data_IF_695977510311
#
_entry.id   IF_695977510311
#
_cell.length_a   1.000
_cell.length_b   1.000
_cell.length_c   1.000
_cell.angle_alpha   90.00
_cell.angle_beta   90.00
_cell.angle_gamma   90.00
#
_symmetry.space_group_name_H-M   'P 1'
#
loop_
_entity.id
_entity.type
_entity.pdbx_description
1 polymer ?
#
# COMPACT_ATOMS: atom_id res chain seq x y z
N UNK A 1 -20.52 -4.10 -3.55
CA UNK A 1 -20.10 -3.08 -4.26
C UNK A 1 -18.72 -2.94 -3.94
N UNK A 2 -18.05 -2.86 -5.03
CA UNK A 2 -15.65 -3.50 -4.97
C UNK A 2 -15.48 -1.71 -3.92
N UNK A 3 -14.34 -2.19 -2.82
CA UNK A 3 -13.88 -1.35 -1.65
C UNK A 3 -13.40 -0.03 -2.31
N UNK A 4 -12.77 -0.14 -3.72
CA UNK A 4 -12.43 1.26 -4.52
C UNK A 4 -13.46 2.14 -4.57
N UNK A 5 -14.62 1.93 -4.94
CA UNK A 5 -16.51 2.49 -5.10
C UNK A 5 -16.55 3.14 -3.80
N UNK A 6 -16.60 2.31 -2.99
CA UNK A 6 -16.75 2.99 -1.45
C UNK A 6 -16.21 3.88 -0.93
N UNK A 7 -14.40 4.05 -1.26
CA UNK A 7 -13.26 4.89 -0.54
C UNK A 7 -13.70 6.19 -1.88
N UNK A 8 -13.87 5.98 -2.64
CA UNK A 8 -14.15 7.24 -3.58
C UNK A 8 -15.70 7.80 -3.65
N UNK A 9 -16.47 7.35 -3.34
CA UNK A 9 -17.92 7.70 -2.57
C UNK A 9 -17.98 8.33 -0.89
N UNK A 10 -17.01 7.82 -0.58
CA UNK A 10 -17.31 8.79 0.82
C UNK A 10 -16.84 10.05 0.87
N UNK A 11 -17.93 10.52 1.71
CA UNK A 11 -17.30 11.94 1.94
C UNK A 11 -16.94 12.09 3.35
N UNK A 12 -16.42 12.61 3.86
CA UNK A 12 -15.73 12.85 5.37
C UNK A 12 -15.81 14.16 6.02
N UNK A 13 -16.87 14.51 6.87
CA UNK A 13 -17.02 15.49 7.48
C UNK A 13 -15.38 15.99 7.98
N UNK A 14 -15.43 17.44 8.00
CA UNK A 14 -14.75 18.17 8.98
C UNK A 14 -14.38 17.60 10.41
N UNK A 15 -12.88 17.63 10.93
CA UNK A 15 -12.52 17.19 11.96
C UNK A 15 -12.59 15.22 11.92
N UNK A 16 -12.67 14.43 11.26
CA UNK A 16 -12.73 13.36 10.80
C UNK A 16 -11.34 13.14 10.24
N UNK A 17 -11.74 11.40 10.25
CA UNK A 17 -11.12 10.72 9.46
C UNK A 17 -11.31 9.84 9.07
N UNK A 18 -12.03 9.23 7.25
CA UNK A 18 -12.10 7.65 7.24
C UNK A 18 -10.98 6.93 6.96
N UNK A 19 -11.48 5.56 7.25
CA UNK A 19 -10.32 4.29 7.52
C UNK A 19 -10.73 2.98 7.02
N UNK A 20 -10.23 1.87 6.26
CA UNK A 20 -10.85 1.22 5.78
C UNK A 20 -9.36 0.33 5.73
N UNK A 21 -9.36 -0.98 6.56
CA UNK A 21 -8.21 -1.94 6.57
C UNK A 21 -8.30 -3.09 5.47
N UNK A 22 -7.16 -3.45 5.13
CA UNK A 22 -6.62 -3.82 3.80
C UNK A 22 -6.21 -5.13 4.65
N UNK A 23 -6.62 -5.44 5.91
CA UNK A 23 -5.77 -6.76 6.19
C UNK A 23 -4.44 -6.32 6.63
N UNK A 24 -3.71 -7.44 7.77
CA UNK A 24 -1.87 -7.30 8.54
C UNK A 24 -2.44 -5.89 8.88
N UNK A 25 -1.53 -5.12 8.86
CA UNK A 25 -1.51 -3.81 9.44
C UNK A 25 -1.42 -2.97 7.76
N UNK A 26 -2.27 -3.15 6.72
CA UNK A 26 -1.98 -2.36 5.58
C UNK A 26 -3.50 -1.07 6.24
N UNK A 27 -3.51 -0.18 5.63
CA UNK A 27 -4.69 1.01 5.59
C UNK A 27 -4.61 1.45 4.36
N UNK A 28 -5.85 2.26 4.24
CA UNK A 28 -6.11 3.11 3.30
C UNK A 28 -7.31 4.49 4.51
N UNK A 29 -6.10 5.76 3.75
CA UNK A 29 -7.29 6.73 4.93
C UNK A 29 -7.46 8.00 4.08
N UNK A 30 -8.59 8.60 4.43
CA UNK A 30 -9.19 9.60 3.52
C UNK A 30 -9.58 11.04 4.82
N UNK A 31 -9.16 11.99 4.21
CA UNK A 31 -9.07 13.13 5.03
C UNK A 31 -10.29 13.87 4.25
N UNK A 32 -11.12 14.83 5.35
CA UNK A 32 -11.80 15.76 4.85
C UNK A 32 -11.79 16.07 3.58
N UNK A 33 -10.85 16.66 3.18
CA UNK A 33 -10.36 17.15 1.78
C UNK A 33 -10.30 16.67 0.52
N UNK A 34 -10.91 15.07 0.74
CA UNK A 34 -10.64 14.03 -0.09
C UNK A 34 -9.80 13.39 -0.55
N UNK A 35 -8.35 13.73 0.01
CA UNK A 35 -6.98 13.20 0.03
C UNK A 35 -6.97 12.08 0.42
N UNK A 36 -6.79 10.82 0.03
CA UNK A 36 -6.16 9.09 0.28
C UNK A 36 -4.91 9.05 0.33
N UNK A 37 -4.23 8.45 1.14
CA UNK A 37 -3.24 7.64 1.50
C UNK A 37 -3.73 6.02 1.88
N UNK A 38 -2.23 5.35 1.14
CA UNK A 38 -2.37 3.93 1.58
C UNK A 38 -1.47 3.95 2.66
N UNK A 39 -1.53 3.18 3.65
CA UNK A 39 -0.22 2.59 4.59
C UNK A 39 -0.09 1.07 4.46
N UNK A 40 1.21 0.81 4.60
CA UNK A 40 1.57 -0.33 4.17
C UNK A 40 0.70 -1.45 3.47
N UNK A 41 0.42 -1.15 2.35
CA UNK A 41 -0.51 -2.06 2.00
C UNK A 41 -0.15 -3.71 1.57
N UNK A 42 -0.34 -4.40 2.00
CA UNK A 42 -0.09 -5.84 1.94
C UNK A 42 -1.66 -6.53 0.85
N UNK A 43 -1.29 -6.36 -0.55
CA UNK A 43 -2.58 -6.38 -1.34
C UNK A 43 -2.04 -8.22 -1.79
N UNK A 44 -1.25 -8.90 -1.50
CA UNK A 44 -0.88 -10.07 -2.08
C UNK A 44 -0.49 -11.01 -1.26
N UNK A 45 -0.02 -12.07 -1.69
CA UNK A 45 0.20 -13.43 -0.33
C UNK A 45 2.32 -13.49 -0.26
N UNK A 46 2.54 -12.23 -1.02
CA UNK A 46 4.15 -12.30 -0.92
C UNK A 46 4.98 -13.26 0.66
N UNK A 47 4.03 -12.99 1.23
CA UNK A 47 4.82 -13.41 2.58
C UNK A 47 4.75 -15.43 2.65
N UNK A 48 3.70 -15.88 1.69
CA UNK A 48 3.70 -16.78 1.61
C UNK A 48 5.08 -17.82 1.86
N UNK A 49 5.76 -17.44 0.70
CA UNK A 49 6.81 -17.73 -0.27
C UNK A 49 7.73 -17.01 1.42
N UNK A 50 8.03 -16.41 2.04
CA UNK A 50 9.02 -15.81 2.67
C UNK A 50 9.22 -16.94 3.97
N UNK A 51 7.70 -17.63 4.31
CA UNK A 51 7.11 -18.47 5.24
C UNK A 51 7.69 -19.41 5.03
N UNK A 52 7.82 -20.34 3.83
CA UNK A 52 8.05 -21.20 3.31
C UNK A 52 9.73 -21.63 3.39
N UNK A 53 9.93 -20.30 2.90
CA UNK A 53 11.73 -20.85 2.89
C UNK A 53 12.84 -20.75 4.39
N UNK A 54 11.57 -20.81 5.12
CA UNK A 54 11.84 -21.25 6.77
C UNK A 54 11.35 -21.97 7.84
N UNK A 55 10.46 -22.79 7.15
CA UNK A 55 9.51 -23.54 7.09
C UNK A 55 8.64 -23.13 8.31
N UNK A 56 7.92 -22.03 7.77
CA UNK A 56 7.12 -21.44 8.73
C UNK A 56 5.60 -21.41 7.72
N UNK A 57 4.26 -21.33 8.25
CA UNK A 57 3.44 -20.79 7.21
C UNK A 57 3.25 -19.28 7.55
N UNK A 58 3.24 -18.91 6.68
CA UNK A 58 2.76 -17.31 6.23
C UNK A 58 2.05 -17.00 5.51
N UNK A 59 1.13 -17.90 5.33
CA UNK A 59 0.00 -17.82 4.03
C UNK A 59 -0.82 -16.58 4.65
N UNK A 60 -1.59 -16.00 3.56
CA UNK A 60 -2.81 -15.32 4.46
C UNK A 60 -3.89 -15.90 4.40
N UNK A 61 -4.67 -15.33 5.69
CA UNK A 61 -5.83 -16.49 6.37
C UNK A 61 -6.93 -15.26 5.60
N UNK A 62 -7.20 -14.34 5.28
CA UNK A 62 -8.14 -13.87 4.80
C UNK A 62 -7.86 -12.84 2.84
N UNK A 63 -8.57 -12.69 2.12
CA UNK A 63 -8.15 -12.39 1.00
C UNK A 63 -8.00 -10.66 1.02
N UNK A 64 -7.45 -9.92 0.14
CA UNK A 64 -7.07 -8.97 0.49
C UNK A 64 -8.47 -8.30 -0.27
N UNK A 65 -8.95 -7.06 0.27
CA UNK A 65 -10.28 -6.44 0.01
C UNK A 65 -10.31 -5.74 -1.41
N UNK A 66 -9.49 -5.63 -1.91
CA UNK A 66 -8.86 -4.86 -3.47
C UNK A 66 -7.44 -5.36 -3.85
N UNK A 67 -7.87 -5.20 -5.27
CA UNK A 67 -6.65 -5.83 -5.85
C UNK A 67 -5.34 -4.89 -5.69
N UNK A 68 -4.22 -4.70 -5.91
CA UNK A 68 -2.97 -3.68 -6.10
C UNK A 68 -3.36 -2.44 -7.38
N UNK A 69 -3.63 -3.23 -8.55
CA UNK A 69 -4.21 -2.21 -9.81
C UNK A 69 -5.53 -0.86 -9.28
N UNK A 70 -6.24 -1.66 -8.09
CA UNK A 70 -7.03 -0.94 -7.67
C UNK A 70 -6.61 0.53 -6.72
N UNK A 71 -5.43 0.51 -6.17
CA UNK A 71 -5.29 1.72 -5.92
C UNK A 71 -4.22 2.74 -6.85
N UNK A 72 -4.15 2.42 -8.10
CA UNK A 72 -4.25 3.57 -8.90
C UNK A 72 -4.90 4.64 -9.57
N UNK A 73 -4.52 6.16 -9.08
CA UNK A 73 -6.04 6.74 -9.54
C UNK A 73 -6.33 6.99 -8.38
N UNK A 74 -6.67 6.23 -6.88
CA UNK A 74 -6.99 6.40 -5.96
C UNK A 74 -6.27 6.96 -4.96
N UNK A 75 -4.72 6.79 -4.73
CA UNK A 75 -3.99 7.35 -3.37
C UNK A 75 -3.48 8.28 -4.13
N UNK A 76 -2.88 9.52 -3.33
CA UNK A 76 -2.60 10.74 -3.02
C UNK A 76 -1.48 10.35 -2.96
N UNK A 77 -1.07 9.04 -1.83
CA UNK A 77 0.37 8.87 -1.71
C UNK A 77 0.60 7.46 -1.07
N UNK A 78 1.34 7.01 -1.15
CA UNK A 78 1.80 5.34 -0.98
C UNK A 78 3.12 5.54 0.24
N UNK A 79 2.83 5.00 1.19
CA UNK A 79 3.35 5.50 2.80
C UNK A 79 3.61 3.98 3.50
N UNK A 80 5.11 3.53 3.80
CA UNK A 80 5.48 2.46 3.98
C UNK A 80 5.69 2.76 5.13
N UNK A 81 6.05 1.69 6.46
CA UNK A 81 6.64 2.08 8.11
C UNK A 81 8.09 1.67 7.68
N UNK A 82 8.34 0.27 7.54
CA UNK A 82 9.63 -0.32 6.57
C UNK A 82 9.43 -1.21 5.51
N UNK A 83 10.94 -2.08 5.73
CA UNK A 83 10.84 -2.29 3.97
C UNK A 83 10.44 -4.14 4.01
N UNK A 84 9.22 -4.71 5.18
CA UNK A 84 9.31 -6.28 5.13
C UNK A 84 8.71 -6.62 4.19
N UNK A 85 8.03 -7.23 3.58
CA UNK A 85 7.39 -7.71 2.49
C UNK A 85 5.99 -7.94 3.21
N UNK A 86 5.51 -8.00 4.28
CA UNK A 86 4.00 -7.83 4.50
C UNK A 86 3.51 -5.76 5.04
N UNK A 87 4.76 -5.39 4.34
CA UNK A 87 4.70 -3.75 4.37
C UNK A 87 4.66 -2.87 2.75
N UNK A 88 6.17 -3.81 2.80
CA UNK A 88 6.33 -2.76 1.28
C UNK A 88 5.36 -3.68 0.21
N UNK A 89 5.07 -5.27 0.05
CA UNK A 89 5.12 -5.77 -0.66
C UNK A 89 5.18 -5.49 -2.24
N UNK A 90 6.51 -6.29 -2.72
CA UNK A 90 6.91 -5.80 -4.48
C UNK A 90 5.67 -6.21 -5.17
N UNK A 91 4.84 -7.20 -4.69
CA UNK A 91 3.91 -7.95 -5.78
C UNK A 91 2.58 -6.75 -5.82
N UNK A 92 2.57 -6.14 -4.37
CA UNK A 92 1.23 -4.91 -4.56
C UNK A 92 2.14 -3.79 -5.45
N UNK A 93 3.20 -3.62 -5.21
CA UNK A 93 3.65 -2.41 -6.12
C UNK A 93 3.80 -2.39 -7.54
N UNK A 94 4.30 -3.43 -7.93
CA UNK A 94 4.32 -4.11 -9.15
C UNK A 94 3.33 -3.71 -10.33
N UNK A 95 2.13 -4.26 -9.78
CA UNK A 95 0.74 -4.29 -10.94
C UNK A 95 -0.05 -2.46 -10.56
N UNK A 96 0.09 -2.07 -9.49
CA UNK A 96 0.09 -0.65 -8.87
C UNK A 96 0.85 0.52 -9.90
N UNK A 97 2.28 -0.16 -10.17
CA UNK A 97 2.68 0.91 -10.95
C UNK A 97 2.84 0.84 -12.24
N UNK A 98 2.48 -0.75 -12.77
CA UNK A 98 2.21 -0.82 -14.25
C UNK A 98 0.97 -0.24 -14.67
N UNK A 99 -0.44 -0.07 -14.00
CA UNK A 99 -1.32 0.40 -13.85
C UNK A 99 -1.37 1.98 -13.96
N UNK A 100 -0.19 2.23 -13.93
CA UNK A 100 -0.26 3.91 -13.74
C UNK A 100 -0.11 4.95 -12.29
N UNK A 101 0.08 4.03 -11.07
CA UNK A 101 0.35 4.41 -9.97
C UNK A 101 1.58 4.73 -9.65
N UNK A 102 1.30 6.01 -9.36
CA UNK A 102 2.70 6.64 -9.10
C UNK A 102 2.98 7.60 -7.42
N UNK A 103 4.36 8.13 -7.24
CA UNK A 103 4.58 9.04 -5.73
C UNK A 103 3.80 9.69 -5.91
N UNK A 104 3.65 10.70 -4.22
CA UNK A 104 4.97 9.92 -3.41
C UNK A 104 4.99 8.51 -2.66
N UNK A 105 5.95 8.12 -2.83
CA UNK A 105 6.03 6.95 -2.27
C UNK A 105 7.30 7.05 -0.64
N UNK A 106 6.50 7.57 0.33
CA UNK A 106 6.78 7.87 1.73
C UNK A 106 7.31 6.76 2.04
N UNK A 107 8.79 6.73 2.67
CA UNK A 107 9.22 5.14 3.06
C UNK A 107 10.45 5.88 4.33
N UNK A 108 11.03 5.24 5.04
CA UNK A 108 12.49 5.34 5.35
C UNK A 108 13.52 4.92 4.67
N UNK A 109 14.64 4.89 5.19
CA UNK A 109 16.32 5.11 4.21
C UNK A 109 16.22 3.54 3.45
N UNK A 110 16.25 2.57 4.39
CA UNK A 110 16.15 1.26 4.07
C UNK A 110 15.05 1.03 2.95
N UNK A 111 14.32 1.36 3.33
CA UNK A 111 12.66 0.82 2.30
C UNK A 111 12.72 2.05 1.02
N UNK A 112 13.33 3.17 0.88
CA UNK A 112 13.71 3.91 -0.09
C UNK A 112 14.77 2.97 -1.38
N UNK A 113 15.51 2.68 -0.74
CA UNK A 113 16.56 1.47 -1.57
C UNK A 113 16.06 0.23 -1.92
N UNK A 114 15.31 -0.35 -1.08
CA UNK A 114 14.17 -1.21 -2.05
C UNK A 114 12.82 -0.80 -3.26
N UNK A 115 12.90 -0.08 -3.10
CA UNK A 115 12.01 0.80 -3.46
C UNK A 115 12.67 0.97 -5.01
N UNK A 116 14.08 1.70 -4.92
CA UNK A 116 15.12 2.19 -6.11
C UNK A 116 15.07 0.56 -7.07
N UNK A 117 15.62 -0.77 -6.39
CA UNK A 117 15.55 -1.82 -6.73
C UNK A 117 14.74 -2.78 -7.22
N UNK A 118 13.02 -1.61 -6.96
CA UNK A 118 11.90 -2.19 -7.66
C UNK A 118 11.66 -0.72 -8.85
N UNK A 119 12.73 0.12 -9.47
CA UNK A 119 12.43 0.90 -10.45
C UNK A 119 11.66 1.76 -10.65
N UNK A 120 11.55 2.42 -9.29
CA UNK A 120 10.52 3.18 -8.41
C UNK A 120 11.44 4.85 -8.93
N UNK A 121 11.44 5.69 -9.53
CA UNK A 121 12.14 6.64 -9.53
C UNK A 121 12.41 7.87 -8.26
N UNK A 122 13.70 8.45 -8.00
CA UNK A 122 13.86 8.98 -7.30
C UNK A 122 13.27 10.30 -6.93
N UNK A 123 12.89 11.47 -8.30
CA UNK A 123 11.60 12.23 -7.83
C UNK A 123 10.12 11.70 -7.46
N UNK A 124 9.87 10.30 -7.03
CA UNK A 124 8.73 9.57 -6.55
C UNK A 124 9.23 9.45 -5.44
N UNK A 125 10.18 9.14 -4.96
CA UNK A 125 10.26 8.98 -3.27
C UNK A 125 10.32 9.56 -2.70
N UNK A 126 9.72 9.80 -1.36
CA UNK A 126 10.05 10.88 -0.38
C UNK A 126 10.43 10.11 1.28
N UNK A 127 12.05 10.30 1.13
CA UNK A 127 12.72 9.42 2.13
C UNK A 127 12.10 10.81 4.02
N UNK A 128 11.58 9.45 4.39
CA UNK A 128 11.24 10.36 5.80
C UNK A 128 11.84 9.46 7.08
N UNK A 129 12.65 10.10 8.20
CA UNK A 129 13.70 9.80 9.63
C UNK A 129 14.74 9.65 9.03
#
# INVERSE_FOLDING_TARGET
MKLREVILRQKVPPGHVALWWLGQNGWILKSPRGKVITLDPYLTNACKAVGAAVGLNFDRLVPPPLAPRDLAGLVDAYVMTHGHEDHLDPETVRPYRATGGKGPFVAPPETCEKLRKLSVPDAEIEMIW
#
